data_IF_864470582655
#
_entry.id   IF_864470582655
#
_cell.length_a   1.000
_cell.length_b   1.000
_cell.length_c   1.000
_cell.angle_alpha   90.00
_cell.angle_beta   90.00
_cell.angle_gamma   90.00
#
_symmetry.space_group_name_H-M   'P 1'
#
loop_
_entity.id
_entity.type
_entity.pdbx_description
1 polymer ?
#
# COMPACT_ATOMS: atom_id res chain seq x y z
N UNK A 1 -31.05 -14.46 0.01
CA UNK A 1 -30.02 -13.03 0.43
C UNK A 1 -29.09 -13.42 1.53
N UNK A 2 -27.70 -13.29 0.76
CA UNK A 2 -26.59 -13.65 1.80
C UNK A 2 -26.40 -11.85 2.71
N UNK A 3 -26.98 -11.45 4.18
CA UNK A 3 -26.94 -10.63 4.25
C UNK A 3 -25.05 -9.80 4.57
N UNK A 4 -24.55 -9.35 4.32
CA UNK A 4 -22.89 -9.23 4.61
C UNK A 4 -23.07 -8.22 5.49
N UNK A 5 -22.61 -8.96 7.13
CA UNK A 5 -22.79 -8.07 8.68
C UNK A 5 -21.17 -7.22 8.46
N UNK A 6 -21.49 -5.94 7.90
CA UNK A 6 -20.32 -5.43 7.82
C UNK A 6 -19.94 -5.32 9.17
N UNK A 7 -18.95 -5.39 9.33
CA UNK A 7 -17.77 -5.68 10.75
C UNK A 7 -17.30 -4.29 11.17
N UNK A 8 -18.54 -3.09 11.89
CA UNK A 8 -17.88 -2.08 12.10
C UNK A 8 -16.27 -1.80 13.52
N UNK A 9 -15.36 -2.07 12.65
CA UNK A 9 -14.14 -2.35 13.24
C UNK A 9 -13.64 -0.44 13.75
N UNK A 10 -14.41 -0.48 15.09
CA UNK A 10 -14.33 1.08 16.10
C UNK A 10 -12.61 0.73 16.09
N UNK A 11 -11.82 0.89 15.34
CA UNK A 11 -10.04 0.88 15.52
C UNK A 11 -9.98 2.75 15.70
N UNK A 12 -8.96 3.26 16.55
CA UNK A 12 -8.79 4.74 16.71
C UNK A 12 -8.95 5.56 15.44
N UNK A 13 -9.52 6.72 15.67
CA UNK A 13 -9.91 7.37 14.35
C UNK A 13 -8.52 8.25 13.36
N UNK A 14 -7.74 6.97 13.26
CA UNK A 14 -7.24 6.86 12.08
C UNK A 14 -7.63 7.48 10.64
N UNK A 15 -7.59 8.29 10.00
CA UNK A 15 -8.40 8.36 8.46
C UNK A 15 -7.66 7.56 7.99
N UNK A 16 -8.53 6.58 7.19
CA UNK A 16 -8.29 5.52 6.10
C UNK A 16 -8.23 6.17 4.83
N UNK A 17 -7.20 5.64 4.10
CA UNK A 17 -6.76 6.17 3.01
C UNK A 17 -7.10 5.15 2.30
N UNK A 18 -7.51 5.10 1.32
CA UNK A 18 -7.62 4.15 0.01
C UNK A 18 -6.11 4.59 -0.88
N UNK A 19 -5.71 3.51 -1.03
CA UNK A 19 -4.11 3.65 -1.89
C UNK A 19 -4.03 2.66 -3.35
N UNK A 20 -3.58 3.11 -4.00
CA UNK A 20 -3.19 2.31 -5.15
C UNK A 20 -1.40 2.33 -5.38
N UNK A 21 -0.96 0.93 -5.85
CA UNK A 21 0.01 0.29 -5.68
C UNK A 21 0.54 0.22 -6.97
N UNK A 22 1.83 0.63 -7.85
CA UNK A 22 1.75 -0.20 -9.40
C UNK A 22 3.42 -0.39 -8.81
N UNK A 23 3.25 -1.68 -9.17
CA UNK A 23 4.57 -2.28 -9.37
C UNK A 23 5.11 -2.19 -10.99
N UNK A 24 6.53 -1.98 -11.11
CA UNK A 24 7.07 -2.28 -12.02
C UNK A 24 6.74 -3.32 -13.14
N UNK A 25 6.32 -3.44 -13.71
CA UNK A 25 6.90 -4.84 -15.03
C UNK A 25 5.48 -5.81 -14.59
N UNK A 26 4.29 -5.46 -13.74
CA UNK A 26 3.15 -5.89 -13.22
C UNK A 26 2.00 -5.61 -14.16
N UNK A 27 1.24 -6.25 -15.06
CA UNK A 27 -0.17 -6.23 -15.33
C UNK A 27 -1.32 -5.16 -14.97
N UNK A 28 -0.66 -4.36 -13.91
CA UNK A 28 -1.62 -3.60 -13.19
C UNK A 28 -1.46 -3.27 -11.69
N UNK A 29 -2.20 -2.49 -11.30
CA UNK A 29 -2.12 -2.18 -9.60
C UNK A 29 -2.94 -2.75 -8.50
N UNK A 30 -2.25 -2.32 -7.61
CA UNK A 30 -3.17 -3.20 -6.52
C UNK A 30 -3.76 -1.88 -5.63
N UNK A 31 -5.02 -2.00 -4.92
CA UNK A 31 -5.83 -1.03 -4.50
C UNK A 31 -6.06 -1.62 -2.85
N UNK A 32 -5.96 -1.78 -1.76
CA UNK A 32 -6.02 -1.62 -0.74
C UNK A 32 -6.16 -0.29 0.49
N UNK A 33 -6.74 -0.49 1.43
CA UNK A 33 -7.01 0.56 2.04
C UNK A 33 -5.97 0.27 3.30
N UNK A 34 -5.29 1.73 3.61
CA UNK A 34 -4.33 1.62 5.04
C UNK A 34 -4.91 2.87 5.74
N UNK A 35 -4.09 3.08 6.89
CA UNK A 35 -3.90 3.90 8.25
C UNK A 35 -3.21 5.19 7.32
N UNK A 36 -3.85 6.28 7.25
CA UNK A 36 -3.04 7.32 7.24
C UNK A 36 -1.92 7.57 7.97
N UNK A 37 -1.85 7.27 9.05
CA UNK A 37 -0.48 7.20 9.94
C UNK A 37 0.60 5.70 9.72
N UNK A 38 -0.25 4.93 9.03
CA UNK A 38 1.14 3.82 8.94
C UNK A 38 2.44 4.15 7.92
N UNK A 39 3.06 3.30 8.49
CA UNK A 39 4.65 3.72 8.03
C UNK A 39 4.31 2.92 6.80
N UNK A 40 5.94 3.70 5.85
CA UNK A 40 5.70 3.22 4.02
C UNK A 40 6.02 1.83 4.51
N UNK A 41 7.27 1.05 5.48
CA UNK A 41 7.62 -0.02 5.45
C UNK A 41 6.21 -1.12 5.73
N UNK A 42 4.84 -0.91 6.41
CA UNK A 42 4.06 -1.44 6.90
C UNK A 42 3.35 -1.47 5.66
N UNK A 43 3.37 -0.31 4.48
CA UNK A 43 2.57 -0.50 3.53
C UNK A 43 3.27 -1.82 2.39
N UNK A 44 4.37 -1.18 1.44
CA UNK A 44 5.38 -2.09 1.39
C UNK A 44 5.04 -3.66 1.76
N UNK A 45 5.40 -4.42 3.03
CA UNK A 45 4.70 -5.79 3.41
C UNK A 45 3.29 -6.22 2.80
N UNK A 46 2.63 -5.14 3.30
CA UNK A 46 1.19 -5.65 2.31
C UNK A 46 0.96 -5.52 1.49
N UNK A 47 1.40 -4.79 0.50
CA UNK A 47 1.63 -4.96 -1.23
C UNK A 47 2.36 -6.00 -1.25
N UNK A 48 3.06 -6.55 -0.86
CA UNK A 48 4.02 -7.56 -1.23
C UNK A 48 3.32 -8.67 -0.77
N UNK A 49 2.40 -8.94 0.16
CA UNK A 49 1.48 -9.99 0.51
C UNK A 49 0.41 -10.04 -0.35
N UNK A 50 -0.11 -9.05 -0.28
CA UNK A 50 -1.21 -8.90 -1.57
C UNK A 50 -1.26 -9.32 -2.62
N UNK A 51 0.01 -8.52 -3.57
CA UNK A 51 0.81 -8.86 -4.45
C UNK A 51 0.95 -10.94 -4.84
N UNK A 52 1.11 -11.23 -3.98
CA UNK A 52 1.68 -12.56 -4.06
C UNK A 52 0.41 -13.20 -4.20
N UNK A 53 -0.72 -13.26 -3.22
CA UNK A 53 -2.09 -13.58 -2.93
C UNK A 53 -2.88 -13.36 -4.36
N UNK A 54 -2.23 -12.31 -5.25
CA UNK A 54 -3.11 -12.12 -6.53
C UNK A 54 -2.39 -13.30 -7.98
N UNK A 55 -1.13 -13.85 -7.15
CA UNK A 55 -0.42 -14.92 -8.33
C UNK A 55 -0.03 -13.46 -9.34
N UNK A 56 0.34 -12.34 -9.16
CA UNK A 56 0.89 -11.70 -10.02
C UNK A 56 2.55 -11.75 -10.51
N UNK A 57 2.80 -11.53 -11.67
CA UNK A 57 4.52 -11.71 -12.07
C UNK A 57 4.63 -10.22 -12.33
N UNK A 58 6.10 -9.67 -12.37
CA UNK A 58 6.57 -10.59 -11.82
C UNK A 58 6.79 -11.16 -10.37
N UNK A 59 7.37 -12.75 -10.55
CA UNK A 59 7.05 -13.06 -8.68
C UNK A 59 8.03 -12.16 -8.31
N UNK A 60 7.32 -11.62 -6.94
CA UNK A 60 8.51 -10.70 -6.24
C UNK A 60 9.01 -11.69 -4.92
N UNK A 61 10.16 -10.98 -4.33
CA UNK A 61 10.76 -11.47 -2.93
C UNK A 61 9.89 -11.18 -1.69
N UNK A 62 10.17 -11.40 -0.26
CA UNK A 62 9.59 -11.10 0.57
C UNK A 62 10.46 -9.64 1.42
N UNK A 63 11.68 -9.53 0.82
CA UNK A 63 12.43 -8.90 1.45
C UNK A 63 12.01 -7.27 1.46
N UNK A 64 11.17 -6.76 2.78
CA UNK A 64 11.22 -5.04 2.24
C UNK A 64 12.29 -4.35 1.87
N UNK A 65 13.68 -4.68 2.26
CA UNK A 65 14.70 -4.07 2.07
C UNK A 65 14.75 -3.40 0.63
N UNK A 66 14.15 -4.45 -0.51
CA UNK A 66 15.05 -4.38 -2.17
C UNK A 66 13.49 -3.58 -2.51
N UNK A 67 12.62 -3.18 -2.09
CA UNK A 67 11.65 -2.50 -2.52
C UNK A 67 11.68 -0.81 -1.99
N UNK A 68 11.63 -0.03 -2.76
CA UNK A 68 11.59 1.10 -2.81
C UNK A 68 9.62 1.98 -3.07
N UNK A 69 9.28 2.83 -2.37
CA UNK A 69 7.94 3.12 -2.79
C UNK A 69 8.11 4.89 -3.55
N UNK A 70 7.67 5.03 -4.45
CA UNK A 70 8.11 6.30 -5.37
C UNK A 70 6.57 7.04 -5.09
N UNK A 71 6.01 8.49 -5.25
CA UNK A 71 5.25 9.15 -5.84
C UNK A 71 5.02 9.59 -7.31
N UNK A 72 3.94 9.44 -7.34
CA UNK A 72 4.28 10.28 -9.13
C UNK A 72 4.23 11.55 -9.14
N UNK A 73 3.69 11.90 -8.42
CA UNK A 73 3.86 13.69 -7.85
C UNK A 73 5.37 14.09 -7.60
N UNK A 74 6.40 13.41 -6.96
CA UNK A 74 7.09 14.12 -6.21
C UNK A 74 8.37 13.31 -7.08
N UNK A 75 8.99 13.91 -8.14
CA UNK A 75 10.00 13.04 -8.63
C UNK A 75 11.38 12.88 -8.32
N UNK A 76 11.68 13.80 -7.30
CA UNK A 76 12.58 13.20 -6.63
C UNK A 76 13.40 11.93 -6.01
N UNK A 77 12.60 11.76 -4.70
CA UNK A 77 13.25 10.73 -3.99
C UNK A 77 12.17 9.72 -3.60
N UNK A 78 12.74 8.45 -3.17
CA UNK A 78 11.68 7.41 -2.82
C UNK A 78 11.11 7.79 -0.84
N UNK A 79 10.24 7.17 -0.97
CA UNK A 79 9.51 7.72 0.14
C UNK A 79 10.40 6.95 1.63
N UNK A 80 10.93 7.43 2.57
CA UNK A 80 11.65 6.88 3.55
C UNK A 80 10.60 5.52 4.32
N UNK A 81 11.46 4.36 5.13
CA UNK A 81 10.90 3.60 5.38
C UNK A 81 9.84 3.53 6.23
N UNK A 82 10.01 4.39 7.02
CA UNK A 82 9.24 5.35 8.35
C UNK A 82 9.09 6.59 8.55
N UNK A 83 8.21 6.77 6.98
CA UNK A 83 7.91 8.15 6.58
C UNK A 83 6.21 7.65 6.76
N UNK A 84 5.39 8.40 6.74
CA UNK A 84 4.06 8.58 7.08
C UNK A 84 3.42 8.25 5.99
N UNK A 85 2.87 7.13 5.94
CA UNK A 85 1.98 6.98 4.33
C UNK A 85 1.00 8.72 3.64
N UNK A 86 0.36 8.94 4.80
CA UNK A 86 -0.62 10.08 4.59
C UNK A 86 -0.09 11.50 4.67
N UNK A 87 1.35 11.68 4.58
CA UNK A 87 2.15 12.75 4.74
C UNK A 87 2.44 13.59 3.06
N UNK A 88 2.31 12.41 2.48
CA UNK A 88 2.20 12.95 1.22
C UNK A 88 1.06 13.71 0.44
N UNK A 89 0.27 13.24 1.02
CA UNK A 89 -1.05 13.64 0.03
C UNK A 89 -1.78 13.08 -0.88
N UNK A 90 -0.81 12.15 -1.09
CA UNK A 90 -0.75 11.06 -2.48
C UNK A 90 -1.74 9.74 -2.19
N UNK A 91 -2.20 9.14 -3.40
CA UNK A 91 -3.16 8.29 -3.17
C UNK A 91 -2.79 7.18 -3.99
N UNK A 92 -1.87 7.85 -4.80
CA UNK A 92 -1.25 6.48 -5.67
C UNK A 92 0.33 6.63 -5.78
N UNK A 93 0.71 5.18 -6.08
CA UNK A 93 2.40 5.01 -5.59
C UNK A 93 2.45 4.04 -6.79
#
# INVERSE_FOLDING_TARGET
MLLYKQKKNQGPKGNKLLISIIVVGSAGQIRFVVNEEAPVAAVIDTALKLYAREGRLPVLGSNLNHFLLYCPSDRSDPLRPWDIIGSQGARNF
#
